data_IF_822880167395
#
_entry.id   IF_822880167395
#
_cell.length_a   1.000
_cell.length_b   1.000
_cell.length_c   1.000
_cell.angle_alpha   90.00
_cell.angle_beta   90.00
_cell.angle_gamma   90.00
#
_symmetry.space_group_name_H-M   'P 1'
#
loop_
_entity.id
_entity.type
_entity.pdbx_description
1 polymer ?
#
# COMPACT_ATOMS: atom_id res chain seq x y z
N UNK A 1 -6.37 32.29 -14.36
CA UNK A 1 -5.55 31.18 -14.02
C UNK A 1 -5.39 30.14 -14.66
N UNK A 2 -4.27 29.52 -15.21
CA UNK A 2 -4.24 28.38 -16.22
C UNK A 2 -4.40 26.77 -15.11
N UNK A 3 -5.42 26.47 -14.93
CA UNK A 3 -5.13 25.12 -14.37
C UNK A 3 -3.95 24.02 -14.55
N UNK A 4 -3.29 24.01 -13.68
CA UNK A 4 -2.27 23.11 -12.61
C UNK A 4 -2.41 21.78 -13.56
N UNK A 5 -3.70 20.84 -13.87
CA UNK A 5 -3.69 19.67 -14.27
C UNK A 5 -4.49 19.83 -15.12
N UNK A 6 -4.94 20.72 -16.24
CA UNK A 6 -5.39 20.79 -17.39
C UNK A 6 -4.85 19.68 -18.87
N UNK A 7 -5.08 19.31 -19.25
CA UNK A 7 -4.75 18.36 -20.41
C UNK A 7 -3.34 17.51 -19.95
N UNK A 8 -2.72 16.77 -20.88
CA UNK A 8 -1.24 16.15 -20.60
C UNK A 8 -0.13 17.08 -20.21
N UNK A 9 0.03 17.74 -20.50
CA UNK A 9 1.57 18.78 -20.32
C UNK A 9 1.29 19.90 -18.88
N UNK A 10 0.12 20.16 -18.77
CA UNK A 10 0.11 20.78 -17.22
C UNK A 10 0.68 20.98 -16.43
N UNK A 11 0.72 19.32 -15.82
CA UNK A 11 1.19 18.82 -14.65
C UNK A 11 2.71 18.68 -14.60
N UNK A 12 2.95 17.83 -16.28
CA UNK A 12 4.60 17.77 -15.88
C UNK A 12 5.40 19.29 -16.04
N UNK A 13 4.63 20.17 -17.07
CA UNK A 13 5.28 21.74 -17.01
C UNK A 13 5.44 22.28 -15.72
N UNK A 14 4.38 21.89 -15.03
CA UNK A 14 4.52 22.36 -13.24
C UNK A 14 5.17 21.98 -12.50
N UNK A 15 5.06 20.82 -12.14
CA UNK A 15 6.50 20.06 -12.12
C UNK A 15 8.09 19.98 -11.79
N UNK A 16 8.09 20.27 -13.80
CA UNK A 16 9.66 20.73 -14.55
C UNK A 16 9.84 22.35 -13.77
N UNK A 17 8.92 23.25 -13.89
CA UNK A 17 9.06 24.49 -13.02
C UNK A 17 9.11 24.67 -11.74
N UNK A 18 8.58 23.96 -10.56
CA UNK A 18 8.94 23.99 -9.42
C UNK A 18 9.69 23.33 -8.94
N UNK A 19 10.50 21.72 -9.45
CA UNK A 19 11.74 21.81 -9.54
C UNK A 19 11.92 20.84 -8.32
N UNK A 20 10.80 20.01 -7.60
CA UNK A 20 10.87 19.22 -6.38
C UNK A 20 10.07 17.67 -7.18
N UNK A 21 9.93 16.60 -6.25
CA UNK A 21 9.09 15.62 -7.01
C UNK A 21 7.94 15.58 -7.03
N UNK A 22 7.20 14.96 -7.65
CA UNK A 22 5.90 15.49 -8.18
C UNK A 22 4.76 15.09 -6.57
N UNK A 23 4.91 14.53 -5.62
CA UNK A 23 3.66 14.50 -4.70
C UNK A 23 4.02 15.91 -3.81
N UNK A 24 5.36 16.17 -3.92
CA UNK A 24 5.57 17.46 -3.46
C UNK A 24 5.09 18.66 -4.19
N UNK A 25 4.99 18.35 -5.18
CA UNK A 25 4.55 19.31 -6.19
C UNK A 25 2.64 19.34 -5.74
N UNK A 26 2.08 18.33 -5.45
CA UNK A 26 0.91 18.12 -5.58
C UNK A 26 0.49 18.86 -4.11
N UNK A 27 1.95 18.58 -3.17
CA UNK A 27 1.09 19.45 -1.75
C UNK A 27 1.28 20.65 -1.80
N UNK A 28 2.44 20.99 -2.07
CA UNK A 28 2.58 22.82 -2.52
C UNK A 28 1.38 23.45 -3.41
N UNK A 29 0.88 22.62 -4.81
CA UNK A 29 -0.30 23.30 -5.08
C UNK A 29 -1.01 23.13 -4.14
N UNK A 30 -1.82 22.29 -3.22
CA UNK A 30 -2.84 22.13 -2.24
C UNK A 30 -2.57 23.35 -1.23
N UNK A 31 -1.47 23.32 -0.64
CA UNK A 31 -1.27 23.91 1.06
C UNK A 31 -0.83 25.27 0.44
N UNK A 32 -0.18 25.80 -0.50
CA UNK A 32 0.51 27.52 -0.62
C UNK A 32 -0.45 27.97 -1.85
N UNK A 33 -0.84 27.29 -2.92
CA UNK A 33 -1.00 27.48 -4.07
C UNK A 33 -2.83 27.88 -4.08
N UNK A 34 -3.65 27.38 -3.64
CA UNK A 34 -5.13 26.77 -3.45
C UNK A 34 -5.33 27.31 -1.93
N UNK A 35 -4.35 27.24 -0.85
CA UNK A 35 -5.18 27.25 0.16
C UNK A 35 -6.05 26.32 0.95
N UNK A 36 -5.57 24.86 0.45
CA UNK A 36 -6.67 23.48 0.74
C UNK A 36 -5.30 22.43 1.97
N UNK A 37 -5.80 22.53 2.75
CA UNK A 37 -5.02 22.14 3.52
C UNK A 37 -4.83 20.37 3.57
N UNK A 38 -4.21 19.57 3.17
CA UNK A 38 -4.03 17.85 3.38
C UNK A 38 -4.44 17.52 4.82
N UNK A 39 -5.54 16.72 4.48
CA UNK A 39 -5.83 15.83 5.78
C UNK A 39 -4.84 14.65 6.00
N UNK A 40 -4.07 14.21 7.14
CA UNK A 40 -3.75 13.82 8.11
C UNK A 40 -4.14 11.96 8.44
N UNK A 41 -3.98 11.01 7.67
CA UNK A 41 -4.26 9.90 7.64
C UNK A 41 -3.45 8.50 7.98
N UNK A 42 -3.53 8.49 9.23
CA UNK A 42 -2.69 7.38 9.68
C UNK A 42 -2.86 5.77 9.11
N UNK A 43 -3.58 6.09 8.45
CA UNK A 43 -3.80 4.48 7.21
C UNK A 43 -3.23 4.21 6.33
N UNK A 44 -2.09 5.48 5.89
CA UNK A 44 -1.84 4.62 4.33
C UNK A 44 0.29 4.93 4.52
N UNK A 45 0.71 3.61 4.41
CA UNK A 45 1.53 3.35 4.67
C UNK A 45 2.67 3.19 3.63
N UNK A 46 3.97 3.75 3.78
CA UNK A 46 4.76 3.77 3.09
C UNK A 46 6.14 2.82 3.59
N UNK A 47 6.89 2.31 2.49
CA UNK A 47 8.43 1.45 2.78
C UNK A 47 9.28 2.23 3.32
N UNK A 48 8.75 3.80 3.77
CA UNK A 48 10.43 4.58 4.09
C UNK A 48 9.63 4.90 6.20
N UNK A 49 8.83 4.66 6.34
CA UNK A 49 8.92 3.71 7.94
C UNK A 49 8.14 2.39 8.07
N UNK A 50 8.84 2.12 9.41
CA UNK A 50 9.20 0.44 9.84
C UNK A 50 7.99 -0.29 9.90
N UNK A 51 7.47 -0.86 8.75
CA UNK A 51 5.97 -1.47 8.44
C UNK A 51 6.54 -3.12 9.26
N UNK A 52 7.33 -3.86 9.58
CA UNK A 52 7.11 -4.45 10.69
C UNK A 52 6.41 -4.58 12.14
N UNK A 53 6.26 -3.13 12.44
CA UNK A 53 5.68 -2.46 13.53
C UNK A 53 3.85 -2.68 13.71
N UNK A 54 3.36 -2.54 12.38
CA UNK A 54 2.16 -1.91 11.88
C UNK A 54 1.61 -3.86 12.51
N UNK A 55 0.85 -3.64 13.26
CA UNK A 55 0.23 -4.83 14.32
C UNK A 55 -0.73 -5.77 13.06
N UNK A 56 -0.50 -7.09 13.31
CA UNK A 56 -1.62 -7.88 12.29
C UNK A 56 -2.93 -7.86 12.26
N UNK A 57 -3.27 -7.46 13.09
CA UNK A 57 -4.79 -7.60 13.80
C UNK A 57 -5.37 -6.16 12.99
N UNK A 58 -4.55 -5.30 13.15
CA UNK A 58 -5.07 -4.01 12.53
C UNK A 58 -4.76 -4.38 10.78
N UNK A 59 -4.73 -5.06 9.68
CA UNK A 59 -4.71 -5.37 8.75
C UNK A 59 -5.61 -4.84 8.01
N UNK A 60 -6.94 -5.02 8.36
CA UNK A 60 -8.38 -4.82 7.54
C UNK A 60 -8.53 -3.37 7.39
N UNK A 61 -8.03 -2.40 8.75
CA UNK A 61 -8.30 -1.16 8.62
C UNK A 61 -7.34 -0.20 7.83
N UNK A 62 -6.18 -0.95 7.49
CA UNK A 62 -5.68 0.04 6.74
C UNK A 62 -5.84 0.36 4.97
N UNK A 63 -5.33 1.29 4.92
CA UNK A 63 -6.11 1.85 3.28
C UNK A 63 -4.75 1.47 2.37
N UNK A 64 -3.66 1.58 2.79
CA UNK A 64 -2.50 1.04 1.83
C UNK A 64 -1.29 0.17 2.61
N UNK A 65 -0.32 -0.44 2.10
CA UNK A 65 0.99 -0.71 2.22
C UNK A 65 1.59 -1.00 1.06
N UNK A 66 3.28 -1.03 1.52
CA UNK A 66 4.30 -0.84 0.73
C UNK A 66 5.06 -1.97 1.14
N UNK A 67 6.21 -2.51 -0.12
CA UNK A 67 7.29 -2.67 0.56
C UNK A 67 8.57 -2.43 -0.26
N UNK A 68 9.86 -2.69 0.68
CA UNK A 68 11.17 -1.81 -0.01
C UNK A 68 12.18 -2.12 0.61
N UNK A 69 13.35 -1.28 0.41
CA UNK A 69 14.60 -1.21 0.98
C UNK A 69 14.59 0.15 2.46
N UNK A 70 14.57 -0.43 3.77
CA UNK A 70 15.14 1.08 4.43
C UNK A 70 16.23 0.32 5.46
N UNK A 71 16.90 1.02 5.39
CA UNK A 71 18.38 1.26 6.43
C UNK A 71 19.19 0.02 5.59
N UNK A 72 18.95 -0.30 4.32
CA UNK A 72 19.65 -1.69 4.28
C UNK A 72 19.38 -2.69 4.14
N UNK A 73 17.74 -3.01 4.92
CA UNK A 73 17.17 -4.10 5.19
C UNK A 73 15.95 -3.79 4.43
N UNK A 74 15.16 -5.39 4.21
CA UNK A 74 14.19 -5.49 3.36
C UNK A 74 13.09 -5.08 4.41
N UNK A 75 12.18 -4.23 4.20
CA UNK A 75 10.96 -3.30 4.52
C UNK A 75 9.64 -4.00 4.33
N UNK A 76 8.83 -4.62 4.88
CA UNK A 76 7.94 -5.19 4.68
C UNK A 76 6.66 -5.37 5.59
N UNK A 77 5.38 -5.35 5.88
CA UNK A 77 4.43 -6.39 6.76
C UNK A 77 4.92 -6.75 7.41
N UNK A 78 5.09 -7.88 8.56
CA UNK A 78 5.04 -8.60 9.50
C UNK A 78 4.04 -9.46 9.18
N UNK A 79 3.76 -11.13 8.94
CA UNK A 79 2.58 -11.65 8.43
C UNK A 79 2.87 -13.17 8.54
N UNK A 80 2.37 -13.81 8.95
CA UNK A 80 2.43 -15.64 8.96
C UNK A 80 1.77 -15.56 8.06
N UNK A 81 2.40 -15.37 6.45
CA UNK A 81 1.24 -15.88 5.54
C UNK A 81 1.38 -17.39 4.92
N UNK A 82 1.22 -17.70 4.13
CA UNK A 82 0.76 -19.06 3.27
C UNK A 82 1.98 -19.28 2.16
N UNK A 83 2.46 -17.97 2.02
CA UNK A 83 3.57 -17.86 0.87
C UNK A 83 5.79 -17.92 1.84
N UNK A 84 6.38 -18.71 1.36
CA UNK A 84 7.45 -18.54 1.91
C UNK A 84 8.07 -16.93 1.54
N UNK A 85 9.40 -16.35 2.13
CA UNK A 85 10.14 -15.16 1.62
C UNK A 85 10.35 -15.47 0.05
N UNK A 86 10.60 -16.59 -0.12
CA UNK A 86 10.98 -16.48 -1.78
C UNK A 86 10.22 -16.74 -2.57
N UNK A 87 8.54 -17.28 -2.19
CA UNK A 87 7.67 -16.70 -2.98
C UNK A 87 7.27 -15.47 -3.17
N UNK A 88 6.97 -15.07 -1.41
CA UNK A 88 6.38 -14.22 -1.31
C UNK A 88 7.34 -12.96 -0.56
N UNK A 89 7.86 -11.98 -1.51
CA UNK A 89 9.30 -11.37 -0.71
C UNK A 89 8.43 -9.85 -0.44
N UNK A 90 7.84 -9.43 -0.65
CA UNK A 90 6.85 -8.09 -0.70
C UNK A 90 5.88 -8.18 0.38
N UNK A 91 5.52 -9.55 0.77
CA UNK A 91 4.58 -10.29 1.30
C UNK A 91 3.22 -9.52 1.40
N UNK A 92 2.91 -9.10 -0.04
CA UNK A 92 1.74 -9.02 -0.73
C UNK A 92 0.53 -10.29 -1.42
N UNK A 93 1.16 -11.20 -1.78
CA UNK A 93 0.48 -12.31 -1.89
C UNK A 93 -0.33 -13.15 -0.61
N UNK A 94 0.74 -13.42 0.99
CA UNK A 94 0.16 -13.32 1.89
C UNK A 94 -0.89 -12.28 2.32
N UNK A 95 -0.73 -11.18 2.90
CA UNK A 95 -1.87 -9.79 2.78
C UNK A 95 -2.83 -10.22 2.17
N UNK A 96 -3.39 -10.37 1.04
CA UNK A 96 -4.19 -11.04 0.73
C UNK A 96 -4.93 -11.75 0.76
N UNK A 97 -4.11 -13.21 0.70
CA UNK A 97 -5.08 -14.32 1.46
C UNK A 97 -5.43 -14.20 3.01
N UNK A 98 -4.87 -13.35 3.53
CA UNK A 98 -4.96 -12.81 4.69
C UNK A 98 -6.76 -12.55 4.81
N UNK A 99 -6.36 -10.80 4.45
CA UNK A 99 -7.93 -10.54 3.71
C UNK A 99 -9.10 -11.09 2.79
N UNK A 100 -8.64 -12.16 2.22
CA UNK A 100 -9.39 -12.47 1.26
C UNK A 100 -9.32 -14.17 1.27
N UNK A 101 -9.14 -14.89 2.53
CA UNK A 101 -9.00 -16.11 2.56
C UNK A 101 -9.34 -17.20 1.56
N UNK A 102 -10.55 -16.60 1.35
CA UNK A 102 -11.56 -17.76 0.18
C UNK A 102 -11.54 -17.58 -1.25
N UNK A 103 -10.02 -16.64 -1.58
CA UNK A 103 -9.82 -16.81 -3.09
C UNK A 103 -9.41 -18.18 -3.56
N UNK A 104 -9.29 -18.46 -4.46
CA UNK A 104 -8.99 -19.78 -5.29
C UNK A 104 -7.46 -20.17 -5.51
N UNK A 105 -6.77 -19.47 -5.19
CA UNK A 105 -5.42 -19.26 -5.11
C UNK A 105 -4.76 -19.44 -4.12
N UNK A 106 -5.51 -19.05 -2.95
CA UNK A 106 -4.58 -18.92 -1.66
C UNK A 106 -4.66 -20.62 -1.26
N UNK A 107 -3.37 -20.54 -0.49
CA UNK A 107 -2.90 -21.98 0.11
C UNK A 107 -3.65 -22.42 1.10
N UNK A 108 -4.33 -23.38 0.98
CA UNK A 108 -5.52 -23.27 2.37
C UNK A 108 -6.90 -23.38 2.09
N UNK A 109 -7.27 -22.81 1.20
CA UNK A 109 -8.92 -23.40 0.63
C UNK A 109 -8.89 -25.05 0.10
N UNK A 110 -8.15 -25.83 -0.27
CA UNK A 110 -8.66 -27.11 -0.68
C UNK A 110 -8.13 -28.07 0.46
N UNK A 111 -7.92 -27.36 1.74
CA UNK A 111 -8.07 -28.07 2.94
C UNK A 111 -9.55 -28.10 3.57
N UNK A 112 -9.49 -26.41 3.44
CA UNK A 112 -11.48 -26.36 4.10
C UNK A 112 -12.69 -26.56 3.64
N UNK A 113 -12.27 -26.43 2.54
CA UNK A 113 -13.42 -27.48 1.91
C UNK A 113 -13.49 -28.49 1.91
N UNK A 114 -12.72 -29.57 2.47
CA UNK A 114 -12.88 -30.93 2.66
C UNK A 114 -13.29 -31.11 3.97
N UNK A 115 -13.54 -30.32 5.23
CA UNK A 115 -13.75 -30.20 6.49
C UNK A 115 -15.30 -29.71 6.22
N UNK A 116 -16.10 -29.10 5.32
CA UNK A 116 -17.22 -28.88 5.24
C UNK A 116 -18.32 -29.60 4.67
N UNK A 117 -17.56 -30.91 3.47
CA UNK A 117 -18.30 -31.63 3.15
C UNK A 117 -18.36 -33.26 3.63
N UNK A 118 -17.76 -33.18 5.12
CA UNK A 118 -17.79 -34.61 5.91
C UNK A 118 -19.38 -34.23 7.36
N UNK A 119 -19.71 -33.30 7.60
CA UNK A 119 -20.75 -33.07 8.42
C UNK A 119 -21.68 -33.10 7.56
N UNK A 120 -22.22 -34.20 6.85
CA UNK A 120 -23.90 -33.56 5.93
C UNK A 120 -24.13 -35.41 6.26
#
# INVERSE_FOLDING_TARGET
>A
MVPYFSGEKAFPDTCSRIGVPDDCVIGFISEYLLNVKLKEIHLFHSHLEWLGYIPEHTFHDQVSFSHGILGGMRNHIQIDGPFSIREDASRFMSLHCYLYPHTSWCPGNQNRQRGLKNNG
#
